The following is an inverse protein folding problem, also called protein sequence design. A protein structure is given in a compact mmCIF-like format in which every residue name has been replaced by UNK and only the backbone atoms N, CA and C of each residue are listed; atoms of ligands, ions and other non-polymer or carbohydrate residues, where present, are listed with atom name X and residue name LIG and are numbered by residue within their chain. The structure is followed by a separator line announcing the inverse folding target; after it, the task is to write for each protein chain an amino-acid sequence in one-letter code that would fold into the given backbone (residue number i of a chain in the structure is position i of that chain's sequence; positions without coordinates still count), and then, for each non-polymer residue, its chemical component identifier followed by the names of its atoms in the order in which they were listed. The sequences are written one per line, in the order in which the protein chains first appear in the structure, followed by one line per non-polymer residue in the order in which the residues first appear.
data_IF_653431917611
#
_entry.id   IF_653431917611
#
_cell.length_a   1.000
_cell.length_b   1.000
_cell.length_c   1.000
_cell.angle_alpha   90.00
_cell.angle_beta   90.00
_cell.angle_gamma   90.00
#
_symmetry.space_group_name_H-M   'P 1'
#
loop_
_entity.id
_entity.type
_entity.pdbx_description
1 polymer ?
#
# COMPACT_ATOMS: atom_id res chain seq x y z
N UNK A 1 14.37 12.85 17.54
CA UNK A 1 15.85 12.47 18.59
C UNK A 1 16.96 12.50 17.66
N UNK A 2 18.04 13.11 17.67
CA UNK A 2 19.15 13.72 16.90
C UNK A 2 20.02 13.08 17.00
N UNK A 3 20.44 12.90 15.92
CA UNK A 3 21.92 12.13 15.75
C UNK A 3 22.78 12.31 14.70
N UNK A 4 23.75 11.70 14.94
CA UNK A 4 25.05 12.41 13.44
C UNK A 4 25.59 10.86 12.89
N UNK A 5 25.46 10.70 11.70
CA UNK A 5 25.13 9.58 10.95
C UNK A 5 26.44 10.11 9.99
N UNK A 6 27.55 9.50 9.44
CA UNK A 6 29.06 9.09 8.87
C UNK A 6 28.11 8.73 7.07
N UNK A 7 28.73 9.43 6.45
CA UNK A 7 28.67 8.96 4.97
C UNK A 7 28.97 7.80 4.55
N UNK A 8 29.60 7.50 5.13
CA UNK A 8 30.55 6.15 4.89
C UNK A 8 29.68 4.60 5.48
N UNK A 9 28.80 5.11 5.82
CA UNK A 9 27.32 4.53 6.34
C UNK A 9 26.33 5.01 6.44
N UNK A 10 25.70 5.42 5.04
CA UNK A 10 24.14 6.37 5.44
C UNK A 10 23.07 5.22 5.57
N UNK A 11 21.93 6.22 5.93
CA UNK A 11 20.57 5.39 6.32
C UNK A 11 20.08 5.41 5.01
N UNK A 12 19.75 4.12 4.61
CA UNK A 12 18.66 4.11 3.18
C UNK A 12 17.48 4.23 3.72
N UNK A 13 16.96 5.39 2.80
CA UNK A 13 15.47 5.61 3.02
C UNK A 13 15.01 6.02 1.48
N UNK A 14 13.50 6.18 1.33
CA UNK A 14 12.83 6.12 0.55
C UNK A 14 11.64 7.42 0.52
N UNK A 15 12.10 8.14 -1.13
CA UNK A 15 10.86 9.31 -0.56
C UNK A 15 10.23 9.58 -2.40
N UNK A 16 9.37 9.98 -1.63
CA UNK A 16 8.53 10.50 -3.01
C UNK A 16 8.49 11.61 -3.71
N UNK A 17 8.24 12.09 -5.11
CA UNK A 17 8.25 13.45 -5.24
C UNK A 17 7.61 13.94 -6.70
N UNK A 18 6.96 15.10 -7.07
CA UNK A 18 6.16 15.14 -8.12
C UNK A 18 6.41 14.20 -9.40
N UNK A 19 6.26 14.90 -10.62
CA UNK A 19 6.35 14.13 -11.53
C UNK A 19 7.64 14.42 -12.43
N UNK A 20 8.31 16.14 -11.98
CA UNK A 20 9.35 16.06 -12.10
C UNK A 20 10.58 16.25 -11.34
N UNK A 21 10.66 15.16 -10.41
CA UNK A 21 11.38 15.12 -9.56
C UNK A 21 11.23 16.08 -8.79
N UNK A 22 10.06 16.97 -7.86
CA UNK A 22 10.75 18.17 -7.27
C UNK A 22 9.59 17.60 -5.55
N UNK A 23 10.32 17.89 -4.48
CA UNK A 23 9.43 17.79 -3.13
C UNK A 23 7.91 19.17 -3.40
N UNK A 24 7.05 18.44 -3.35
CA UNK A 24 5.61 18.56 -2.92
C UNK A 24 5.50 20.05 -2.56
N UNK A 25 6.00 20.30 -1.33
CA UNK A 25 6.10 21.56 -0.19
C UNK A 25 6.85 22.54 -0.93
N UNK A 26 7.97 22.38 -0.98
CA UNK A 26 8.81 23.58 -1.51
C UNK A 26 9.50 23.94 -2.35
N UNK A 27 9.01 22.94 -3.34
CA UNK A 27 9.44 22.81 -5.04
C UNK A 27 11.23 22.77 -5.71
N UNK A 28 11.76 21.72 -4.48
CA UNK A 28 12.95 21.54 -4.28
C UNK A 28 13.27 20.48 -5.38
N UNK A 29 14.20 21.12 -6.03
CA UNK A 29 14.17 20.31 -7.57
C UNK A 29 15.53 19.20 -7.14
N UNK A 30 14.91 17.71 -7.52
CA UNK A 30 16.08 17.02 -7.42
C UNK A 30 16.60 15.76 -8.59
N UNK A 31 17.94 15.79 -8.61
CA UNK A 31 18.50 14.85 -9.65
C UNK A 31 18.81 13.34 -9.33
N UNK A 32 18.86 12.26 -10.26
CA UNK A 32 19.21 11.10 -9.71
C UNK A 32 20.62 10.96 -10.21
N UNK A 33 21.90 10.28 -8.79
CA UNK A 33 22.58 10.24 -8.77
C UNK A 33 23.48 11.74 -7.98
N UNK A 34 22.43 12.52 -8.26
CA UNK A 34 23.16 13.78 -6.86
C UNK A 34 23.33 14.13 -6.02
N UNK A 35 23.67 14.80 -5.18
CA UNK A 35 23.82 14.99 -3.68
C UNK A 35 23.64 16.71 -3.23
N UNK A 36 23.01 16.35 -2.27
CA UNK A 36 22.64 17.77 -1.68
C UNK A 36 22.86 18.00 -0.15
N UNK A 37 23.05 18.88 0.26
CA UNK A 37 23.63 19.79 1.48
C UNK A 37 22.66 20.60 1.81
N UNK A 38 22.18 20.87 3.32
CA UNK A 38 22.00 21.88 3.92
C UNK A 38 22.82 22.10 5.28
N UNK A 39 23.15 23.21 5.40
CA UNK A 39 23.94 23.98 6.56
C UNK A 39 23.17 24.43 7.87
N UNK A 40 22.18 24.74 7.39
CA UNK A 40 20.73 24.76 8.98
C UNK A 40 20.59 23.87 9.44
N UNK A 41 20.04 24.00 10.71
CA UNK A 41 19.60 22.74 11.46
C UNK A 41 18.94 21.79 11.32
N UNK A 42 18.94 20.59 11.83
CA UNK A 42 17.65 19.89 11.07
C UNK A 42 16.80 19.72 12.29
N UNK A 43 15.48 19.66 11.43
CA UNK A 43 14.45 19.53 12.37
C UNK A 43 13.75 18.89 11.42
N UNK A 44 12.90 17.85 12.08
CA UNK A 44 11.60 16.90 11.76
C UNK A 44 10.33 17.71 11.12
N UNK A 45 9.87 17.92 10.07
CA UNK A 45 9.04 18.67 9.61
C UNK A 45 8.97 19.93 9.33
N UNK A 46 10.09 20.61 9.78
CA UNK A 46 10.68 22.08 9.77
C UNK A 46 11.59 22.44 8.71
N UNK A 47 12.94 21.79 8.73
CA UNK A 47 13.81 21.93 7.89
C UNK A 47 14.71 20.96 7.73
N UNK A 48 15.09 20.35 6.83
CA UNK A 48 16.09 19.30 6.40
C UNK A 48 15.43 18.12 5.08
N UNK A 49 16.27 17.29 4.72
CA UNK A 49 15.78 16.29 3.69
C UNK A 49 14.91 15.18 4.33
N UNK A 50 13.52 15.21 3.58
CA UNK A 50 12.95 14.02 4.82
C UNK A 50 12.29 12.64 3.63
N UNK A 51 12.50 12.32 4.16
CA UNK A 51 12.17 10.44 3.39
C UNK A 51 11.63 9.52 4.73
N UNK A 52 11.27 8.30 4.38
CA UNK A 52 10.62 7.48 5.10
C UNK A 52 11.72 6.08 5.13
N UNK A 53 12.32 5.34 6.04
CA UNK A 53 12.94 3.99 6.39
C UNK A 53 11.38 3.01 5.44
N UNK A 54 10.94 2.79 5.86
CA UNK A 54 10.10 1.97 5.05
C UNK A 54 9.58 2.28 3.78
N UNK A 55 9.38 1.93 2.43
CA UNK A 55 9.04 2.06 1.47
C UNK A 55 7.62 2.49 1.70
N UNK A 56 6.78 1.74 2.35
CA UNK A 56 5.14 1.66 2.27
C UNK A 56 4.64 2.94 2.83
N UNK A 57 5.28 3.60 3.92
CA UNK A 57 5.09 4.71 4.44
C UNK A 57 5.24 5.98 3.97
N UNK A 58 6.15 6.05 2.91
CA UNK A 58 5.70 6.93 1.34
C UNK A 58 4.38 7.11 1.20
N UNK A 59 4.03 6.33 0.95
CA UNK A 59 2.61 6.51 0.31
C UNK A 59 1.31 7.00 1.52
N UNK A 60 1.37 7.06 2.60
CA UNK A 60 1.02 8.16 3.72
C UNK A 60 1.21 9.94 2.97
N UNK A 61 2.41 9.99 2.74
CA UNK A 61 2.63 11.57 2.30
C UNK A 61 2.44 12.20 0.76
N UNK A 62 2.65 10.76 -0.22
CA UNK A 62 2.99 10.68 -1.61
C UNK A 62 1.69 9.88 -2.03
N UNK A 63 0.44 10.02 -2.38
CA UNK A 63 -0.40 9.20 -2.91
C UNK A 63 0.31 8.33 -4.04
N UNK A 64 -0.21 6.58 -4.01
CA UNK A 64 0.28 6.28 -5.42
C UNK A 64 -1.04 7.20 -5.90
N UNK A 65 -0.06 7.55 -7.48
CA UNK A 65 -0.24 8.21 -8.75
C UNK A 65 0.20 8.06 -9.66
N UNK A 66 -0.14 8.44 -11.29
CA UNK A 66 0.73 8.55 -12.41
C UNK A 66 1.49 9.45 -11.98
N UNK A 67 1.26 10.09 -11.35
CA UNK A 67 2.04 11.72 -11.09
C UNK A 67 2.94 11.86 -9.90
N UNK A 68 3.46 10.36 -9.74
CA UNK A 68 4.01 10.45 -7.86
C UNK A 68 5.35 9.29 -8.50
N UNK A 69 6.47 10.28 -8.42
CA UNK A 69 8.06 9.20 -8.47
C UNK A 69 8.65 8.84 -7.70
N UNK A 70 9.06 7.90 -7.15
CA UNK A 70 9.28 7.26 -6.16
C UNK A 70 11.01 7.25 -6.69
N UNK A 71 12.17 7.21 -5.10
CA UNK A 71 13.25 6.72 -4.95
C UNK A 71 13.95 6.43 -3.84
N UNK A 72 14.56 5.34 -3.89
CA UNK A 72 15.52 5.06 -2.87
C UNK A 72 16.65 6.34 -2.72
N UNK A 73 16.90 6.90 -1.51
CA UNK A 73 17.61 7.78 -1.06
C UNK A 73 18.85 7.44 -0.17
N UNK A 74 19.65 7.79 -0.48
CA UNK A 74 20.62 7.80 1.46
C UNK A 74 20.82 8.84 1.80
N UNK A 75 21.02 9.39 3.28
CA UNK A 75 20.78 10.19 4.15
C UNK A 75 22.03 10.24 4.82
N UNK A 76 22.53 10.89 5.42
CA UNK A 76 23.53 11.24 6.08
C UNK A 76 23.54 12.56 7.03
N UNK A 77 24.87 13.26 7.97
CA UNK A 77 25.37 14.13 8.38
C UNK A 77 24.47 14.52 9.74
N UNK A 78 23.17 15.45 10.33
CA UNK A 78 22.66 15.50 11.34
C UNK A 78 21.65 15.01 10.40
N UNK A 79 20.83 13.94 11.69
CA UNK A 79 19.49 13.21 11.29
C UNK A 79 18.96 13.46 12.19
N UNK A 80 17.53 13.88 12.72
CA UNK A 80 16.81 14.07 13.12
C UNK A 80 15.39 12.57 12.76
N UNK A 81 15.14 11.71 13.86
CA UNK A 81 13.97 10.77 14.32
C UNK A 81 12.81 11.24 14.69
N UNK A 82 11.18 10.79 13.99
CA UNK A 82 10.17 10.58 14.66
C UNK A 82 10.25 9.64 15.90
N UNK A 83 9.83 9.79 17.25
CA UNK A 83 10.19 9.63 18.12
C UNK A 83 9.50 7.83 17.96
N UNK A 84 7.98 8.21 17.47
CA UNK A 84 6.95 7.20 16.53
C UNK A 84 6.33 7.50 15.76
N UNK A 85 7.35 6.99 14.88
CA UNK A 85 7.26 7.58 13.68
C UNK A 85 7.94 7.27 12.52
N UNK A 86 7.49 7.33 11.14
CA UNK A 86 7.97 6.75 9.91
C UNK A 86 8.88 7.57 8.90
N UNK A 87 8.92 8.91 9.88
CA UNK A 87 9.68 10.20 8.57
C UNK A 87 11.02 9.97 9.38
N UNK A 88 11.93 10.32 8.68
CA UNK A 88 13.51 10.96 9.10
C UNK A 88 13.74 12.34 8.53
N UNK A 89 14.76 12.79 8.57
CA UNK A 89 15.27 13.88 7.77
C UNK A 89 16.78 14.24 8.54
N UNK A 90 17.26 14.26 7.78
CA UNK A 90 18.65 14.57 7.54
C UNK A 90 19.12 16.21 6.65
N UNK A 91 20.53 16.57 7.04
CA UNK A 91 21.23 17.53 6.65
C UNK A 91 21.53 16.64 5.11
N UNK A 92 22.11 15.64 4.79
CA UNK A 92 22.33 15.59 3.14
C UNK A 92 21.70 14.47 2.94
N UNK A 93 21.11 14.42 1.48
CA UNK A 93 20.71 13.25 0.92
C UNK A 93 21.46 13.05 -0.74
N UNK A 94 21.54 11.97 -0.78
CA UNK A 94 21.37 11.51 -2.62
C UNK A 94 20.55 10.67 -2.78
N UNK A 95 19.91 11.39 -4.09
CA UNK A 95 18.74 10.58 -4.56
C UNK A 95 20.12 8.88 -5.74
N UNK A 96 19.25 8.04 -4.98
CA UNK A 96 20.54 6.59 -5.63
C UNK A 96 20.08 6.22 -7.09
N UNK A 97 18.27 6.23 -6.87
CA UNK A 97 18.10 5.50 -8.03
C UNK A 97 16.57 5.89 -7.87
N UNK A 98 15.89 6.21 -8.96
CA UNK A 98 14.57 5.72 -8.77
C UNK A 98 13.60 4.70 -8.97
N UNK A 99 12.95 4.23 -8.21
CA UNK A 99 12.05 2.98 -8.27
C UNK A 99 10.48 3.08 -8.43
N UNK A 100 9.87 1.92 -9.11
CA UNK A 100 8.57 1.68 -9.67
C UNK A 100 7.99 1.37 -8.21
N UNK A 101 6.19 1.57 -8.35
CA UNK A 101 5.75 0.88 -7.57
C UNK A 101 5.80 -0.54 -6.94
N UNK A 102 6.45 -1.48 -7.93
CA UNK A 102 6.45 -2.85 -7.94
C UNK A 102 7.39 -2.67 -6.86
N UNK A 103 8.43 -2.74 -6.70
CA UNK A 103 9.93 -2.11 -6.22
C UNK A 103 9.38 -1.72 -4.79
N UNK A 104 8.73 -0.47 -4.88
CA UNK A 104 8.49 0.20 -3.39
C UNK A 104 7.80 -0.99 -2.60
N UNK A 105 6.63 -1.87 -3.33
CA UNK A 105 5.85 -2.44 -2.80
C UNK A 105 6.65 -3.75 -2.15
N UNK A 106 7.56 -4.36 -2.39
CA UNK A 106 8.04 -5.59 -2.73
C UNK A 106 9.20 -5.46 -1.56
N UNK A 107 9.82 -4.22 -1.65
CA UNK A 107 10.85 -3.64 -0.36
C UNK A 107 10.02 -3.80 0.94
N UNK A 108 8.82 -2.94 0.95
CA UNK A 108 8.50 -2.43 2.07
C UNK A 108 7.72 -3.46 2.62
N UNK A 109 7.06 -4.57 2.40
CA UNK A 109 6.38 -6.00 2.80
C UNK A 109 7.99 -6.60 2.91
N UNK A 110 8.84 -6.55 2.43
CA UNK A 110 9.47 -7.99 2.98
C UNK A 110 10.72 -6.66 4.60
N UNK A 111 10.44 -5.22 4.67
CA UNK A 111 10.85 -4.53 5.20
C UNK A 111 9.83 -4.87 6.88
N UNK A 112 8.48 -4.99 6.20
CA UNK A 112 7.44 -5.13 7.56
C UNK A 112 7.37 -6.29 8.00
N UNK A 113 7.62 -7.27 7.13
CA UNK A 113 8.17 -8.68 7.56
C UNK A 113 8.52 -8.60 9.42
N UNK A 114 8.09 -9.20 10.55
CA UNK A 114 8.48 -8.94 11.52
C UNK A 114 9.78 -9.71 12.05
N UNK A 115 10.92 -9.31 12.25
CA UNK A 115 12.04 -9.68 12.75
C UNK A 115 12.23 -10.50 14.50
N UNK A 116 11.25 -11.44 14.22
CA UNK A 116 10.95 -11.76 15.29
C UNK A 116 11.58 -12.13 16.58
N UNK A 117 12.09 -11.49 17.18
CA UNK A 117 12.58 -11.65 18.80
C UNK A 117 11.44 -11.83 19.84
N UNK A 118 11.31 -13.15 19.89
CA UNK A 118 10.64 -13.91 21.02
C UNK A 118 11.46 -13.73 22.41
N UNK A 119 10.99 -12.53 22.98
CA UNK A 119 11.14 -12.43 24.67
C UNK A 119 10.64 -13.42 25.66
N UNK A 120 11.74 -14.22 26.45
CA UNK A 120 11.33 -15.16 27.61
C UNK A 120 9.85 -15.02 28.44
N UNK A 121 9.47 -14.19 28.28
CA UNK A 121 8.76 -13.12 29.38
C UNK A 121 7.43 -13.34 28.22
N UNK A 122 6.86 -13.25 27.07
CA UNK A 122 5.80 -13.32 26.58
C UNK A 122 4.95 -14.51 27.12
N UNK A 123 3.45 -13.83 27.20
CA UNK A 123 3.02 -15.05 28.25
C UNK A 123 2.39 -16.29 27.03
N UNK A 124 3.15 -17.23 27.20
CA UNK A 124 2.98 -18.55 25.92
C UNK A 124 1.52 -18.86 27.25
N UNK A 125 -0.21 -18.66 26.28
CA UNK A 125 -1.25 -19.32 26.84
C UNK A 125 -1.28 -20.36 25.66
N UNK A 126 -2.86 -21.39 26.39
CA UNK A 126 -3.57 -21.73 25.87
C UNK A 126 -3.75 -21.73 23.92
N UNK A 127 -4.95 -22.29 23.66
CA UNK A 127 -5.45 -22.30 22.41
C UNK A 127 -6.14 -21.10 22.39
N UNK A 128 -6.82 -20.68 23.22
CA UNK A 128 -7.65 -19.25 23.15
C UNK A 128 -6.72 -18.10 24.19
N UNK A 129 -6.99 -17.18 23.52
CA UNK A 129 -6.37 -15.85 24.31
C UNK A 129 -7.72 -14.74 24.33
N UNK A 130 -7.77 -14.40 25.45
CA UNK A 130 -8.97 -13.03 25.53
C UNK A 130 -8.47 -12.42 26.05
N UNK A 131 -7.85 -10.87 25.89
CA UNK A 131 -7.73 -9.77 26.21
C UNK A 131 -8.74 -8.62 26.13
N UNK A 132 -8.77 -7.52 27.02
CA UNK A 132 -9.73 -6.36 26.75
C UNK A 132 -8.67 -5.91 27.36
N UNK A 133 -7.32 -5.56 27.59
CA UNK A 133 -6.42 -4.67 28.05
C UNK A 133 -5.71 -3.99 27.26
N UNK A 134 -5.71 -2.44 27.21
CA UNK A 134 -4.77 -1.41 26.31
C UNK A 134 -3.70 -1.76 26.76
N UNK A 135 -2.94 -1.39 25.16
CA UNK A 135 -1.33 -1.70 25.13
C UNK A 135 -0.61 -2.91 25.93
N UNK A 136 -1.59 -3.74 25.15
CA UNK A 136 -1.37 -5.56 25.49
C UNK A 136 -0.54 -5.90 24.62
N UNK A 137 0.56 -7.04 25.02
CA UNK A 137 1.07 -8.08 23.45
C UNK A 137 1.04 -9.09 23.75
N UNK A 138 0.31 -9.91 22.92
CA UNK A 138 -0.28 -11.39 23.08
C UNK A 138 0.52 -12.21 21.79
N UNK A 139 0.82 -13.32 22.17
CA UNK A 139 1.88 -13.73 20.99
C UNK A 139 0.90 -15.01 21.58
N UNK A 140 0.80 -15.87 20.37
CA UNK A 140 0.30 -17.00 20.36
C UNK A 140 0.98 -18.30 19.41
N UNK A 141 1.90 -19.23 19.64
CA UNK A 141 2.45 -19.76 18.75
C UNK A 141 1.83 -21.66 18.35
N UNK A 142 0.54 -21.32 18.49
CA UNK A 142 -0.31 -22.45 18.57
C UNK A 142 -0.86 -22.77 17.87
N UNK A 143 -0.77 -23.89 16.64
CA UNK A 143 -2.15 -24.26 15.70
C UNK A 143 -3.19 -24.37 15.87
N UNK A 144 -4.25 -23.88 15.01
CA UNK A 144 -5.51 -23.09 15.66
C UNK A 144 -5.67 -22.92 16.47
N UNK A 145 -5.43 -21.90 17.01
CA UNK A 145 -5.00 -21.05 18.11
C UNK A 145 -6.21 -19.66 17.88
N UNK A 146 -6.97 -19.17 18.83
CA UNK A 146 -7.73 -18.46 18.69
C UNK A 146 -7.35 -17.30 19.85
N UNK A 147 -7.35 -15.79 18.64
CA UNK A 147 -7.08 -14.40 19.77
C UNK A 147 -8.37 -13.91 19.70
N UNK A 148 -8.65 -12.87 20.90
CA UNK A 148 -9.45 -11.96 20.90
C UNK A 148 -9.41 -11.29 21.47
N UNK A 149 -8.85 -9.62 20.86
CA UNK A 149 -9.05 -7.95 21.58
C UNK A 149 -9.84 -7.27 21.27
N UNK A 150 -10.22 -6.67 22.97
CA UNK A 150 -10.89 -5.74 22.99
C UNK A 150 -10.36 -5.01 23.63
N UNK A 151 -9.05 -4.70 24.03
CA UNK A 151 -7.77 -3.84 23.92
C UNK A 151 -7.96 -2.31 23.03
N UNK A 152 -7.66 -0.85 23.00
CA UNK A 152 -6.32 -0.75 22.38
C UNK A 152 -5.25 -0.11 22.36
N UNK A 153 -4.59 -0.37 21.16
CA UNK A 153 -3.09 -0.08 20.68
C UNK A 153 -2.60 -1.90 21.12
N UNK A 154 -2.91 -2.75 20.86
CA UNK A 154 -2.64 -4.08 21.04
C UNK A 154 -1.88 -4.70 19.96
N UNK A 155 -0.81 -5.34 20.58
CA UNK A 155 0.22 -5.88 19.48
C UNK A 155 -0.40 -7.74 19.47
N UNK A 156 -0.77 -8.58 18.35
CA UNK A 156 -0.68 -9.51 18.41
C UNK A 156 0.35 -10.08 17.37
N UNK A 157 0.82 -11.26 18.04
CA UNK A 157 1.97 -11.98 16.80
C UNK A 157 1.24 -13.42 17.10
N UNK A 158 0.64 -14.22 16.11
CA UNK A 158 -0.05 -15.45 15.85
C UNK A 158 0.86 -16.08 14.73
N UNK A 159 1.54 -17.25 15.23
CA UNK A 159 2.55 -18.11 14.78
C UNK A 159 1.96 -19.72 14.56
N UNK A 160 1.72 -20.05 13.07
CA UNK A 160 1.16 -21.17 12.93
C UNK A 160 -0.08 -21.50 12.07
N UNK A 161 -0.50 -22.83 11.83
CA UNK A 161 -1.45 -22.99 10.85
C UNK A 161 -3.14 -22.66 11.53
N UNK A 162 -4.04 -22.45 10.64
CA UNK A 162 -5.33 -22.17 10.89
C UNK A 162 -5.67 -21.87 12.27
N UNK A 163 -5.37 -20.33 12.00
CA UNK A 163 -5.11 -19.33 13.30
C UNK A 163 -7.05 -18.54 13.01
N UNK A 164 -7.84 -18.01 14.26
CA UNK A 164 -8.28 -17.22 14.38
C UNK A 164 -8.06 -15.67 15.26
N UNK A 165 -8.25 -14.76 14.25
CA UNK A 165 -7.66 -13.37 14.81
C UNK A 165 -8.96 -12.28 15.15
N UNK A 166 -9.45 -12.24 16.08
CA UNK A 166 -10.23 -10.93 16.36
C UNK A 166 -10.06 -9.70 16.62
N UNK A 167 -10.17 -8.75 16.49
CA UNK A 167 -9.90 -7.32 17.15
C UNK A 167 -11.33 -6.32 17.29
N UNK A 168 -11.36 -5.91 17.93
CA UNK A 168 -11.97 -4.43 18.24
C UNK A 168 -11.37 -3.54 18.87
N UNK A 169 -10.32 -3.12 18.93
CA UNK A 169 -9.71 -2.21 19.27
C UNK A 169 -9.38 -0.72 18.59
N UNK A 170 -8.77 0.29 18.71
CA UNK A 170 -8.26 1.10 17.87
C UNK A 170 -6.94 0.69 17.77
N UNK A 171 -6.02 1.17 16.72
CA UNK A 171 -4.36 1.15 16.59
C UNK A 171 -4.04 -0.37 16.93
N UNK A 172 -4.63 -1.28 16.32
CA UNK A 172 -4.09 -2.65 16.61
C UNK A 172 -2.93 -3.01 15.49
N UNK A 173 -1.78 -3.77 16.49
CA UNK A 173 -0.93 -4.39 15.36
C UNK A 173 -0.68 -6.19 14.76
N UNK A 174 -1.49 -6.30 13.90
CA UNK A 174 -1.69 -7.97 13.75
C UNK A 174 -0.88 -8.47 13.05
N UNK A 175 0.32 -9.49 13.34
CA UNK A 175 1.13 -10.28 12.46
C UNK A 175 0.38 -12.14 12.84
N UNK A 176 0.38 -12.22 11.66
CA UNK A 176 -0.20 -13.45 11.43
C UNK A 176 0.81 -14.36 10.40
N UNK A 177 1.33 -15.47 11.11
CA UNK A 177 2.30 -16.10 10.29
C UNK A 177 1.96 -17.79 9.82
N UNK A 178 1.74 -18.52 8.90
CA UNK A 178 1.38 -20.00 8.82
C UNK A 178 0.80 -19.67 7.43
N UNK A 179 -0.30 -20.99 7.50
CA UNK A 179 -1.37 -20.84 6.45
C UNK A 179 -2.37 -20.69 7.30
N UNK A 180 -3.47 -20.52 6.36
CA UNK A 180 -4.86 -20.69 6.90
C UNK A 180 -5.30 -19.90 7.97
N UNK A 181 -4.74 -18.34 7.90
CA UNK A 181 -5.22 -17.64 9.12
C UNK A 181 -6.80 -16.97 8.22
N UNK A 182 -7.38 -16.51 9.53
CA UNK A 182 -8.84 -15.93 9.57
C UNK A 182 -8.50 -14.79 10.31
N UNK A 183 -7.97 -13.61 9.90
CA UNK A 183 -7.84 -11.87 10.79
C UNK A 183 -9.45 -11.25 10.10
N UNK A 184 -9.91 -10.74 11.83
CA UNK A 184 -11.37 -9.82 11.59
C UNK A 184 -10.98 -8.64 12.54
N UNK A 185 -11.13 -7.71 12.13
CA UNK A 185 -10.96 -6.45 12.85
C UNK A 185 -12.27 -5.50 12.28
N UNK A 186 -12.76 -4.42 13.14
CA UNK A 186 -12.99 -3.87 13.59
C UNK A 186 -13.14 -2.52 14.33
N UNK A 187 -11.91 -1.92 14.29
CA UNK A 187 -11.48 -0.88 14.82
C UNK A 187 -10.94 0.11 13.76
N UNK A 188 -10.64 1.23 14.46
CA UNK A 188 -10.02 2.28 13.51
C UNK A 188 -8.49 2.22 13.17
N UNK A 189 -7.50 2.30 12.41
CA UNK A 189 -6.71 2.30 11.98
C UNK A 189 -5.65 1.33 12.23
N UNK A 190 -6.16 -0.28 11.78
CA UNK A 190 -5.47 -1.70 12.34
C UNK A 190 -4.40 -1.95 11.40
N UNK A 191 -3.49 -2.18 11.75
CA UNK A 191 -2.10 -3.00 11.28
C UNK A 191 -2.44 -4.39 10.97
N UNK A 192 -2.26 -4.84 9.64
CA UNK A 192 -2.36 -6.18 9.43
C UNK A 192 -1.24 -6.46 9.03
N UNK A 193 -0.82 -7.46 9.24
CA UNK A 193 0.78 -7.90 7.86
C UNK A 193 0.19 -9.63 8.60
N UNK A 194 0.42 -10.63 7.21
CA UNK A 194 0.08 -11.73 6.96
C UNK A 194 1.25 -12.15 6.26
N UNK A 195 1.47 -13.37 6.68
CA UNK A 195 2.77 -14.70 5.94
C UNK A 195 2.08 -16.09 5.81
N UNK A 196 1.79 -16.31 4.52
CA UNK A 196 1.23 -17.50 4.55
C UNK A 196 0.40 -17.91 2.98
N UNK A 197 -0.63 -18.75 2.91
CA UNK A 197 -1.19 -19.33 2.05
C UNK A 197 -2.58 -19.54 2.69
N UNK A 198 -3.17 -18.79 1.81
CA UNK A 198 -5.46 -19.19 2.15
C UNK A 198 -5.05 -18.48 2.85
N UNK A 199 -5.00 -17.00 3.18
CA UNK A 199 -5.19 -16.26 4.57
C UNK A 199 -7.03 -15.28 4.06
N UNK A 200 -7.29 -15.10 5.07
CA UNK A 200 -8.49 -14.56 4.92
C UNK A 200 -8.58 -13.36 6.08
N UNK A 201 -8.97 -12.11 5.12
CA UNK A 201 -8.42 -10.84 6.16
C UNK A 201 -9.68 -9.95 6.18
N UNK A 202 -10.73 -9.62 7.28
CA UNK A 202 -11.63 -8.84 6.78
C UNK A 202 -11.42 -7.26 7.78
N UNK A 203 -11.20 -6.65 7.46
CA UNK A 203 -11.50 -5.35 8.44
C UNK A 203 -12.99 -4.33 7.82
N UNK A 204 -13.81 -4.18 8.82
CA UNK A 204 -15.01 -2.97 8.69
C UNK A 204 -14.47 -1.51 9.13
N UNK A 205 -13.45 -1.50 9.70
CA UNK A 205 -12.21 -0.53 10.43
C UNK A 205 -12.24 0.75 9.33
N UNK A 206 -11.90 1.89 9.91
CA UNK A 206 -11.36 2.94 9.08
C UNK A 206 -9.81 3.12 9.00
N UNK A 207 -9.54 3.23 8.31
CA UNK A 207 -7.92 3.79 7.57
C UNK A 207 -7.03 2.67 7.97
N UNK A 208 -7.43 1.32 7.42
CA UNK A 208 -6.93 0.22 7.49
C UNK A 208 -5.56 -0.27 6.72
N UNK A 209 -4.39 -0.45 7.36
CA UNK A 209 -3.69 -0.94 6.48
C UNK A 209 -3.17 -2.18 6.64
N UNK A 210 -3.18 -2.85 5.11
CA UNK A 210 -3.15 -4.39 5.27
C UNK A 210 -1.71 -4.97 4.39
N UNK A 211 -1.05 -6.14 4.86
CA UNK A 211 0.48 -6.01 4.57
C UNK A 211 0.14 -7.83 3.93
N UNK A 212 -0.01 -7.87 2.73
CA UNK A 212 -0.12 -9.82 2.30
C UNK A 212 0.89 -10.02 2.10
N UNK A 213 2.01 -10.85 2.52
CA UNK A 213 2.60 -11.94 1.42
C UNK A 213 2.17 -13.33 1.16
N UNK A 214 2.61 -14.11 0.18
CA UNK A 214 1.91 -15.41 0.24
C UNK A 214 0.80 -15.54 -1.02
N UNK A 215 0.75 -16.49 -1.21
CA UNK A 215 -0.01 -16.94 -2.66
C UNK A 215 -1.93 -17.17 -1.68
N UNK A 216 -3.08 -17.44 -2.49
CA UNK A 216 -3.96 -17.32 -2.55
C UNK A 216 -4.78 -16.61 -1.52
N UNK A 217 -4.50 -15.02 -0.87
CA UNK A 217 -5.15 -14.72 0.00
C UNK A 217 -6.14 -13.49 -0.64
N UNK A 218 -6.97 -13.46 0.47
CA UNK A 218 -8.20 -12.85 0.41
C UNK A 218 -8.81 -11.66 1.29
N UNK A 219 -9.16 -10.17 0.78
CA UNK A 219 -8.61 -9.54 1.56
C UNK A 219 -9.81 -8.53 1.14
N UNK A 220 -10.65 -8.04 2.24
CA UNK A 220 -12.05 -7.24 1.98
C UNK A 220 -11.85 -6.06 3.31
N UNK A 221 -11.88 -4.44 2.75
CA UNK A 221 -11.35 -3.84 3.71
C UNK A 221 -12.41 -2.68 3.32
N UNK A 222 -12.68 -1.57 4.55
CA UNK A 222 -13.72 -0.94 4.59
C UNK A 222 -12.65 0.32 4.24
N UNK A 223 -13.21 1.97 4.50
CA UNK A 223 -13.01 2.95 3.81
C UNK A 223 -11.81 3.18 4.68
N UNK A 224 -10.53 4.45 3.12
CA UNK A 224 -9.54 4.67 2.93
C UNK A 224 -8.25 3.75 3.74
N UNK A 225 -8.69 2.77 2.94
CA UNK A 225 -7.81 1.00 2.77
C UNK A 225 -6.65 1.51 2.12
N UNK A 226 -5.48 0.87 2.51
CA UNK A 226 -4.17 0.64 1.73
C UNK A 226 -4.31 -0.69 2.31
N UNK A 227 -4.21 -1.12 1.04
CA UNK A 227 -3.76 -3.15 0.91
C UNK A 227 -2.52 -3.04 -0.25
N UNK A 228 -1.70 -3.75 -0.05
CA UNK A 228 -0.47 -4.43 -0.74
C UNK A 228 -0.31 -5.75 0.08
N UNK A 229 -0.17 -5.92 -1.66
CA UNK A 229 -0.11 -7.64 -1.68
C UNK A 229 1.19 -8.14 -2.90
N UNK A 230 2.18 -9.04 -2.33
CA UNK A 230 2.71 -9.73 -3.59
C UNK A 230 2.31 -11.18 -3.68
N UNK A 231 1.09 -11.27 -3.20
CA UNK A 231 0.50 -12.67 -3.44
C UNK A 231 -0.05 -13.09 -4.80
N UNK A 232 0.64 -14.23 -5.24
CA UNK A 232 -0.11 -15.03 -6.45
C UNK A 232 -1.69 -15.44 -6.15
N UNK A 233 -2.49 -15.29 -7.13
CA UNK A 233 -3.96 -15.74 -7.18
C UNK A 233 -4.85 -15.19 -5.75
N UNK A 234 -3.87 -13.87 -5.70
CA UNK A 234 -4.50 -12.58 -4.62
C UNK A 234 -6.22 -12.11 -4.86
N UNK A 235 -7.36 -12.17 -4.11
CA UNK A 235 -8.66 -11.57 -3.96
C UNK A 235 -8.48 -9.91 -3.16
N UNK A 236 -8.71 -9.29 -3.95
CA UNK A 236 -8.39 -7.84 -2.81
C UNK A 236 -9.90 -6.96 -3.22
N UNK A 237 -10.82 -6.82 -2.24
CA UNK A 237 -11.38 -5.77 -2.12
C UNK A 237 -11.45 -4.27 -1.13
N UNK A 238 -11.64 -3.06 -2.15
CA UNK A 238 -11.72 -2.52 -0.98
C UNK A 238 -12.81 -1.05 -1.37
N UNK A 239 -13.66 -0.66 -0.03
CA UNK A 239 -14.82 0.25 -0.10
C UNK A 239 -14.75 1.49 0.18
N UNK A 240 -15.38 2.35 -0.06
CA UNK A 240 -15.93 3.77 0.49
C UNK A 240 -15.49 4.90 -0.08
N UNK A 241 -14.35 5.15 0.14
CA UNK A 241 -13.47 6.55 -0.29
C UNK A 241 -12.12 6.38 0.36
N UNK A 242 -11.37 6.99 -0.54
CA UNK A 242 -9.63 6.96 -0.52
C UNK A 242 -9.27 5.97 -0.26
N UNK A 243 -9.62 4.96 -0.60
CA UNK A 243 -8.73 3.38 -0.68
C UNK A 243 -8.09 2.88 -1.58
N UNK A 244 -6.54 2.51 -1.67
CA UNK A 244 -5.66 2.36 -2.60
C UNK A 244 -5.20 0.34 -2.25
N UNK A 245 -5.10 -0.14 -3.61
CA UNK A 245 -4.70 -1.22 -3.49
C UNK A 245 -3.43 -1.06 -4.53
N UNK A 246 -2.28 -2.24 -4.10
CA UNK A 246 -1.17 -2.20 -4.61
C UNK A 246 -1.01 -3.66 -4.69
N UNK A 247 -0.68 -4.48 -6.03
CA UNK A 247 -0.75 -5.89 -6.10
C UNK A 247 0.16 -6.13 -7.35
N UNK A 248 1.30 -7.01 -6.95
CA UNK A 248 2.27 -7.02 -8.03
C UNK A 248 2.17 -8.76 -8.13
N UNK A 249 1.82 -9.52 -7.33
CA UNK A 249 1.12 -11.17 -7.77
C UNK A 249 0.21 -11.19 -8.79
N UNK A 250 0.77 -12.61 -10.38
CA UNK A 250 -0.15 -12.81 -11.18
C UNK A 250 -1.43 -13.06 -10.61
N UNK A 251 -2.38 -13.19 -11.51
CA UNK A 251 -3.76 -13.64 -11.40
C UNK A 251 -4.51 -13.17 -10.61
N UNK A 252 -4.13 -11.88 -10.09
CA UNK A 252 -5.20 -10.99 -9.08
C UNK A 252 -6.56 -10.51 -9.16
N UNK A 253 -7.16 -10.95 -8.70
CA UNK A 253 -8.58 -10.19 -8.97
C UNK A 253 -8.90 -9.35 -7.64
N UNK A 254 -9.24 -7.83 -8.73
CA UNK A 254 -9.13 -6.84 -7.52
C UNK A 254 -10.61 -6.01 -7.82
N UNK A 255 -11.24 -5.79 -6.56
CA UNK A 255 -12.58 -4.84 -6.99
C UNK A 255 -12.29 -3.96 -6.40
N UNK A 256 -12.81 -2.26 -6.25
CA UNK A 256 -12.57 -1.49 -5.61
C UNK A 256 -14.25 -0.56 -6.24
N UNK A 257 -14.83 -0.45 -5.07
CA UNK A 257 -15.86 0.23 -4.86
C UNK A 257 -15.74 2.01 -4.53
N UNK A 258 -14.74 2.44 -4.19
CA UNK A 258 -14.11 3.13 -3.38
C UNK A 258 -13.93 5.00 -4.58
N UNK A 259 -14.70 5.64 -4.08
CA UNK A 259 -15.07 7.33 -4.43
C UNK A 259 -13.57 7.62 -4.25
N UNK A 260 -12.54 8.32 -5.74
CA UNK A 260 -11.48 8.69 -5.55
C UNK A 260 -10.30 7.15 -5.49
N UNK A 261 -10.67 5.94 -5.49
CA UNK A 261 -10.15 4.58 -5.43
C UNK A 261 -9.05 4.67 -6.46
N UNK A 262 -7.65 4.32 -5.76
CA UNK A 262 -6.15 3.85 -7.07
C UNK A 262 -6.00 2.23 -6.56
N UNK A 263 -5.73 1.79 -7.75
CA UNK A 263 -5.45 0.35 -7.93
C UNK A 263 -4.02 0.66 -8.76
N UNK A 264 -3.23 0.26 -8.76
CA UNK A 264 -1.96 -1.01 -9.05
C UNK A 264 -1.80 -1.96 -9.30
N UNK A 265 -1.70 -2.45 -10.71
CA UNK A 265 -1.55 -3.78 -10.92
C UNK A 265 -0.54 -4.50 -11.36
N UNK A 266 0.68 -5.10 -11.11
CA UNK A 266 1.96 -5.29 -11.83
C UNK A 266 1.87 -6.67 -12.36
N UNK A 267 1.47 -7.52 -11.66
CA UNK A 267 1.36 -8.99 -12.42
C UNK A 267 0.69 -8.95 -13.24
N UNK A 268 0.61 -10.33 -14.01
CA UNK A 268 -0.06 -10.58 -15.39
C UNK A 268 -1.39 -11.24 -15.10
N UNK A 269 -1.73 -11.11 -15.87
CA UNK A 269 -3.59 -12.26 -15.90
C UNK A 269 -4.58 -11.30 -14.80
N UNK A 270 -3.67 -10.25 -14.58
CA UNK A 270 -4.95 -9.38 -13.37
C UNK A 270 -6.02 -9.14 -13.74
N UNK A 271 -7.11 -9.45 -13.25
CA UNK A 271 -8.80 -8.73 -13.45
C UNK A 271 -9.36 -7.54 -12.30
N UNK A 272 -9.99 -7.02 -13.03
CA UNK A 272 -9.39 -5.13 -12.17
C UNK A 272 -10.86 -4.77 -12.51
N UNK A 273 -11.57 -4.54 -11.40
CA UNK A 273 -12.83 -3.98 -11.24
C UNK A 273 -13.17 -2.87 -11.00
N UNK A 274 -13.12 -1.53 -10.96
CA UNK A 274 -13.66 -0.68 -10.71
C UNK A 274 -14.95 0.05 -10.53
N UNK A 275 -15.83 -0.07 -9.38
CA UNK A 275 -16.98 0.80 -9.08
C UNK A 275 -17.34 2.24 -9.05
N UNK A 276 -16.09 2.28 -7.92
CA UNK A 276 -16.04 3.85 -7.11
C UNK A 276 -15.75 5.12 -8.80
N UNK A 277 -16.30 6.37 -8.00
CA UNK A 277 -16.41 7.71 -9.29
C UNK A 277 -15.17 8.05 -9.18
N UNK A 278 -14.34 8.93 -10.10
CA UNK A 278 -13.41 9.51 -9.88
C UNK A 278 -12.33 8.56 -9.72
N UNK A 279 -12.28 7.13 -9.99
CA UNK A 279 -11.20 6.14 -9.33
C UNK A 279 -10.15 6.00 -10.60
N UNK A 280 -8.77 6.22 -10.39
CA UNK A 280 -8.06 5.85 -11.08
C UNK A 280 -7.53 3.90 -11.03
N UNK A 281 -7.42 3.36 -12.33
CA UNK A 281 -6.57 1.95 -12.25
C UNK A 281 -5.44 2.09 -13.58
N UNK A 282 -4.41 1.79 -12.87
CA UNK A 282 -3.43 1.48 -13.67
C UNK A 282 -3.08 -0.53 -13.67
N UNK A 283 -2.97 -1.19 -14.78
CA UNK A 283 -2.07 -2.36 -15.14
C UNK A 283 -1.21 -2.19 -15.68
N UNK A 284 0.28 -2.80 -15.02
CA UNK A 284 1.41 -2.90 -16.06
C UNK A 284 1.36 -4.07 -16.26
N UNK A 285 1.11 -4.94 -15.78
CA UNK A 285 1.06 -6.94 -16.07
C UNK A 285 0.49 -6.82 -17.10
N UNK A 286 1.30 -7.85 -17.64
CA UNK A 286 0.61 -8.52 -19.40
C UNK A 286 -0.82 -9.12 -19.06
N UNK A 287 -1.65 -9.20 -19.89
CA UNK A 287 -3.00 -9.65 -20.21
C UNK A 287 -3.85 -9.72 -19.14
N UNK A 288 -3.87 -8.19 -19.05
CA UNK A 288 -4.64 -7.98 -17.61
C UNK A 288 -6.22 -7.46 -18.50
N UNK A 289 -7.11 -7.09 -17.71
CA UNK A 289 -8.56 -7.06 -17.87
C UNK A 289 -9.23 -5.87 -16.88
N UNK A 290 -8.92 -4.52 -17.30
CA UNK A 290 -9.58 -3.59 -16.08
C UNK A 290 -10.80 -3.10 -16.97
N UNK A 291 -11.71 -3.12 -16.08
CA UNK A 291 -12.75 -2.54 -16.00
C UNK A 291 -13.13 -1.72 -14.87
N UNK A 292 -13.80 -0.34 -15.36
CA UNK A 292 -13.87 0.97 -14.94
C UNK A 292 -15.46 1.21 -15.02
N UNK A 293 -16.12 0.96 -14.14
CA UNK A 293 -17.79 1.34 -14.12
C UNK A 293 -17.67 2.53 -13.65
N UNK A 294 -17.30 3.29 -12.43
CA UNK A 294 -17.67 4.64 -12.11
C UNK A 294 -17.60 5.78 -12.95
N UNK A 295 -18.58 6.90 -11.92
CA UNK A 295 -18.47 7.94 -13.20
C UNK A 295 -17.06 8.85 -12.94
N UNK A 296 -16.55 9.37 -14.22
CA UNK A 296 -15.35 10.18 -14.20
C UNK A 296 -14.58 9.46 -13.83
N UNK A 297 -14.02 8.11 -14.33
CA UNK A 297 -12.75 7.40 -14.00
C UNK A 297 -12.29 7.30 -15.44
N UNK A 298 -10.72 6.86 -14.96
CA UNK A 298 -9.92 6.69 -15.97
C UNK A 298 -8.87 5.24 -15.94
N UNK A 299 -8.36 4.79 -16.84
CA UNK A 299 -7.67 3.39 -16.35
C UNK A 299 -6.61 3.94 -17.90
N UNK A 300 -5.43 2.66 -17.56
CA UNK A 300 -4.26 2.41 -17.89
C UNK A 300 -4.04 1.18 -18.59
N UNK A 301 -3.94 -0.15 -19.60
CA UNK A 301 -3.33 -1.22 -19.24
C UNK A 301 -2.03 -1.36 -20.35
N UNK A 302 -1.22 -2.70 -19.82
CA UNK A 302 0.01 -2.94 -20.98
C UNK A 302 -0.48 -3.22 -22.52
N UNK A 303 0.16 -3.03 -23.42
CA UNK A 303 -0.40 -3.79 -24.67
C UNK A 303 -0.44 -5.43 -24.64
N UNK A 304 -1.63 -5.73 -25.13
CA UNK A 304 -2.38 -7.13 -25.00
C UNK A 304 -3.26 -7.06 -24.10
N UNK A 305 -3.89 -5.98 -23.23
CA UNK A 305 -4.62 -5.78 -22.19
C UNK A 305 -6.35 -5.89 -22.65
N UNK A 306 -6.84 -6.33 -22.20
CA UNK A 306 -8.62 -5.05 -22.45
C UNK A 306 -8.88 -3.97 -21.25
N UNK A 307 -8.94 -2.96 -21.92
CA UNK A 307 -10.00 -1.82 -20.79
C UNK A 307 -11.19 -1.57 -21.21
N UNK A 308 -12.24 -1.61 -20.07
CA UNK A 308 -13.90 -1.14 -20.19
C UNK A 308 -13.71 0.24 -19.87
N UNK A 309 -14.18 0.79 -20.23
CA UNK A 309 -14.73 2.47 -19.49
C UNK A 309 -16.39 3.03 -19.57
N UNK A 310 -16.80 3.52 -18.79
CA UNK A 310 -18.39 3.87 -18.94
C UNK A 310 -18.34 5.39 -19.20
N UNK A 311 -19.04 5.81 -19.55
CA UNK A 311 -19.67 7.65 -20.16
C UNK A 311 -20.90 8.07 -19.37
N UNK A 312 -21.01 8.72 -18.59
CA UNK A 312 -21.96 9.47 -18.01
C UNK A 312 -23.01 10.52 -18.51
N UNK A 313 -23.95 10.50 -18.52
CA UNK A 313 -24.68 11.62 -18.59
C UNK A 313 -24.68 12.52 -17.79
N UNK A 314 -25.07 14.30 -17.83
CA UNK A 314 -25.20 15.10 -16.57
C UNK A 314 -26.18 14.34 -15.24
N UNK A 315 -27.20 13.09 -15.53
CA UNK A 315 -28.33 12.68 -15.06
C UNK A 315 -27.48 12.20 -14.15
N UNK A 316 -26.38 11.96 -14.36
CA UNK A 316 -25.56 10.49 -13.80
C UNK A 316 -25.94 9.21 -14.43
N UNK A 317 -26.74 8.74 -15.79
CA UNK A 317 -27.77 7.85 -15.98
C UNK A 317 -26.10 7.19 -17.15
N UNK A 318 -26.28 6.02 -17.20
CA UNK A 318 -25.30 5.64 -18.22
C UNK A 318 -25.85 6.18 -19.59
N UNK A 319 -23.99 6.36 -20.23
CA UNK A 319 -24.67 7.24 -21.41
C UNK A 319 -23.98 5.89 -22.85
N UNK A 320 -22.60 5.44 -21.99
CA UNK A 320 -21.94 4.52 -23.17
C UNK A 320 -21.28 3.66 -22.43
N UNK A 321 -21.03 2.54 -22.73
CA UNK A 321 -20.33 1.74 -22.55
C UNK A 321 -19.21 0.97 -23.40
N UNK A 322 -17.66 1.43 -23.21
CA UNK A 322 -17.31 0.55 -24.64
C UNK A 322 -15.77 -0.51 -23.94
N UNK A 323 -15.47 -1.02 -24.91
CA UNK A 323 -14.42 -1.90 -24.49
C UNK A 323 -13.56 -1.81 -25.40
N UNK A 324 -12.05 -1.23 -25.15
CA UNK A 324 -11.02 -1.73 -26.34
C UNK A 324 -9.07 -2.02 -25.50
N UNK A 325 -9.20 -3.05 -26.80
CA UNK A 325 -7.83 -4.12 -26.95
C UNK A 325 -7.13 -2.76 -26.72
N UNK A 326 -6.22 -2.97 -25.81
CA UNK A 326 -4.73 -2.05 -26.17
C UNK A 326 -3.61 -2.39 -26.90
N UNK A 327 -3.82 -2.57 -27.99
CA UNK A 327 -3.26 -2.46 -29.29
C UNK A 327 -1.53 -1.74 -29.70
N UNK A 328 -1.07 -1.07 -28.82
CA UNK A 328 -0.10 -0.01 -29.00
C UNK A 328 0.06 1.05 -29.99
N UNK A 329 -1.04 1.01 -30.73
CA UNK A 329 -1.38 1.93 -31.76
C UNK A 329 -2.51 2.68 -31.56
N UNK A 330 -3.86 2.87 -31.79
CA UNK A 330 -5.09 3.27 -31.53
C UNK A 330 -5.28 3.28 -30.40
N UNK A 331 -4.96 2.04 -29.48
CA UNK A 331 -4.88 2.42 -28.22
C UNK A 331 -3.81 1.95 -27.46
N UNK A 332 -3.14 2.75 -26.91
CA UNK A 332 -1.69 3.09 -26.50
C UNK A 332 -1.39 2.21 -25.28
N UNK A 333 -0.17 1.50 -24.93
CA UNK A 333 0.29 0.86 -23.71
C UNK A 333 0.42 1.88 -22.72
N UNK A 334 0.05 1.98 -21.27
CA UNK A 334 0.81 2.43 -20.79
C UNK A 334 0.53 4.16 -20.37
N UNK A 335 -0.44 4.31 -21.51
CA UNK A 335 -1.47 5.55 -21.57
C UNK A 335 -2.53 5.48 -20.67
N UNK A 336 -2.97 6.97 -19.55
CA UNK A 336 -4.22 6.96 -19.47
C UNK A 336 -5.39 7.06 -20.25
N UNK A 337 -6.78 6.86 -20.46
CA UNK A 337 -7.77 6.79 -20.98
C UNK A 337 -8.73 7.40 -20.23
N UNK A 338 -9.96 7.89 -20.25
CA UNK A 338 -11.48 8.16 -19.94
C UNK A 338 -12.15 7.78 -21.30
N UNK A 339 -13.44 7.71 -21.41
CA UNK A 339 -14.72 7.64 -22.38
C UNK A 339 -15.54 9.18 -22.29
N UNK A 340 -15.28 9.65 -23.23
CA UNK A 340 -15.76 10.90 -23.70
C UNK A 340 -16.71 10.65 -24.77
N UNK A 341 -17.66 11.27 -24.95
CA UNK A 341 -18.32 10.99 -26.18
C UNK A 341 -18.40 9.62 -26.94
N UNK A 342 -18.40 8.41 -26.11
CA UNK A 342 -18.57 7.22 -27.21
C UNK A 342 -16.88 7.29 -27.60
N UNK A 343 -15.79 8.00 -27.16
CA UNK A 343 -14.51 7.65 -27.56
C UNK A 343 -13.23 7.62 -26.79
N UNK A 344 -12.35 6.85 -26.71
CA UNK A 344 -11.28 6.81 -25.83
C UNK A 344 -10.54 7.44 -26.11
N UNK A 345 -10.45 8.96 -24.88
CA UNK A 345 -9.49 9.90 -24.52
C UNK A 345 -8.57 9.88 -24.22
N UNK A 346 -7.13 10.10 -24.85
CA UNK A 346 -5.77 10.18 -23.92
C UNK A 346 -5.96 11.47 -22.40
N UNK A 347 -5.74 11.01 -21.33
CA UNK A 347 -5.66 12.55 -20.45
C UNK A 347 -4.77 11.94 -19.46
N UNK A 348 -4.32 12.90 -18.71
CA UNK A 348 -3.10 13.49 -17.90
C UNK A 348 -3.45 12.68 -16.37
#
# INVERSE_FOLDING_TARGET
MKKKVEKSNPIIAYKGFNENLCSIYFGFQYEVGKEYHIDDEVELCVNGFHACQNPLDVFEYYNMSPYTRYAMVELWGDVDFENVGKKICASNIRIVKEIGIDEMVTLGIMESMPKIKVNENDKISNDRIISCKNDDRIYNPHNVGRVASCGSNTSILSIGHWQKIASSGDCDDIYAIGDCAEISTNGRLPIIKSNGINHHISTSGYSSRIISHGRDVNVASGSMAEIYSDGKNATLYASYMDSQIASIGDNANICISSTYGYVNSCGSDARIMSLGDKSTIESTGEKALVVSAGHNTRARAKVGSWIVLTEYDTNYDIKCVKAEYVDGERIKGDTLYRLVNGEFVETE
#
